data_IF_946017444357
#
_entry.id   IF_946017444357
#
_cell.length_a   1.000
_cell.length_b   1.000
_cell.length_c   1.000
_cell.angle_alpha   90.00
_cell.angle_beta   90.00
_cell.angle_gamma   90.00
#
_symmetry.space_group_name_H-M   'P 1'
#
loop_
_entity.id
_entity.type
_entity.pdbx_description
1 polymer ?
#
# COMPACT_ATOMS: atom_id res chain seq x y z
N UNK A 1 48.18 -41.28 3.62
CA UNK A 1 47.53 -40.79 2.40
C UNK A 1 45.82 -41.26 2.22
N UNK A 2 45.16 -41.28 3.16
CA UNK A 2 43.96 -41.60 3.06
C UNK A 2 42.81 -41.32 2.08
N UNK A 3 42.52 -41.59 0.60
CA UNK A 3 41.19 -41.19 0.25
C UNK A 3 40.04 -40.84 1.27
N UNK A 4 39.69 -39.66 1.50
CA UNK A 4 38.63 -39.44 2.02
C UNK A 4 37.21 -39.87 0.77
N UNK A 5 36.19 -40.46 0.90
CA UNK A 5 35.18 -41.11 0.38
C UNK A 5 34.35 -39.48 0.02
N UNK A 6 34.19 -39.39 -1.26
CA UNK A 6 33.08 -38.35 -2.09
C UNK A 6 31.68 -38.89 -1.40
N UNK A 7 31.14 -38.32 -0.18
CA UNK A 7 29.93 -38.45 0.07
C UNK A 7 29.05 -38.26 -0.92
N UNK A 8 27.96 -39.03 -1.30
CA UNK A 8 27.14 -39.12 -1.92
C UNK A 8 25.63 -37.56 -1.71
N UNK A 9 25.90 -37.59 -2.98
CA UNK A 9 25.29 -36.14 -3.10
C UNK A 9 23.69 -36.33 -3.04
N UNK A 10 23.13 -35.93 -2.00
CA UNK A 10 22.05 -36.58 -1.30
C UNK A 10 20.93 -35.96 -2.42
N UNK A 11 20.31 -36.62 -3.49
CA UNK A 11 19.22 -36.13 -4.38
C UNK A 11 18.31 -35.36 -3.49
N UNK A 12 18.65 -33.50 -3.92
CA UNK A 12 17.61 -32.75 -3.67
C UNK A 12 16.44 -32.89 -4.43
N UNK A 13 15.76 -33.64 -3.65
CA UNK A 13 14.12 -34.34 -4.07
C UNK A 13 13.67 -32.78 -4.81
N UNK A 14 13.42 -32.79 -6.37
CA UNK A 14 12.33 -31.54 -6.74
C UNK A 14 10.71 -31.53 -6.00
N UNK A 15 11.36 -30.98 -4.74
CA UNK A 15 10.10 -30.90 -4.10
C UNK A 15 9.24 -29.50 -4.86
N UNK A 16 8.10 -30.66 -5.65
CA UNK A 16 7.36 -30.15 -6.51
C UNK A 16 6.63 -28.23 -5.68
N UNK A 17 7.24 -27.63 -6.08
CA UNK A 17 6.34 -26.45 -5.56
C UNK A 17 5.18 -26.34 -5.24
N UNK A 18 4.79 -26.33 -4.38
CA UNK A 18 2.92 -26.56 -4.04
C UNK A 18 2.48 -25.33 -4.87
N UNK A 19 1.98 -25.74 -6.18
CA UNK A 19 1.35 -25.11 -7.35
C UNK A 19 0.02 -24.38 -6.30
N UNK A 20 -0.12 -23.17 -6.60
CA UNK A 20 -1.42 -22.44 -6.19
C UNK A 20 -2.23 -23.61 -6.47
N UNK A 21 -3.05 -24.18 -5.49
CA UNK A 21 -4.18 -25.24 -5.84
C UNK A 21 -5.17 -23.73 -6.63
N UNK A 22 -5.79 -24.03 -7.55
CA UNK A 22 -7.23 -23.26 -7.55
C UNK A 22 -8.00 -22.85 -6.82
N UNK A 23 -8.49 -21.55 -6.83
CA UNK A 23 -8.93 -21.02 -5.42
C UNK A 23 -10.03 -22.08 -5.33
N UNK A 24 -10.51 -22.53 -4.06
CA UNK A 24 -11.61 -23.26 -4.12
C UNK A 24 -12.76 -22.49 -3.87
N UNK A 25 -14.16 -23.23 -3.82
CA UNK A 25 -15.25 -22.51 -3.13
C UNK A 25 -14.99 -21.74 -1.96
N UNK A 26 -14.82 -22.93 -1.04
CA UNK A 26 -14.53 -22.38 0.35
C UNK A 26 -13.64 -21.30 0.47
N UNK A 27 -12.76 -20.55 -0.12
CA UNK A 27 -11.60 -19.46 0.37
C UNK A 27 -12.68 -18.28 -0.19
N UNK A 28 -13.49 -17.92 -1.77
CA UNK A 28 -14.09 -17.36 -2.14
C UNK A 28 -15.39 -16.64 -1.37
N UNK A 29 -16.12 -18.17 -0.46
CA UNK A 29 -17.05 -18.03 0.48
C UNK A 29 -16.57 -17.67 1.86
N UNK A 30 -15.42 -17.57 2.12
CA UNK A 30 -15.10 -17.04 3.09
C UNK A 30 -14.57 -15.61 3.23
N UNK A 31 -13.41 -15.27 1.98
CA UNK A 31 -13.58 -14.01 1.41
C UNK A 31 -15.12 -13.05 1.71
N UNK A 32 -15.61 -13.67 1.11
CA UNK A 32 -17.46 -12.93 0.48
C UNK A 32 -18.00 -12.71 2.37
N UNK A 33 -17.84 -13.81 2.95
CA UNK A 33 -18.50 -13.74 4.36
C UNK A 33 -17.91 -12.74 5.27
N UNK A 34 -16.53 -13.06 5.16
CA UNK A 34 -15.47 -12.17 6.41
C UNK A 34 -15.74 -10.51 5.75
N UNK A 35 -15.71 -10.35 4.35
CA UNK A 35 -16.20 -9.17 3.70
C UNK A 35 -17.23 -8.43 4.45
N UNK A 36 -18.58 -9.57 4.57
CA UNK A 36 -19.50 -8.81 5.01
C UNK A 36 -19.82 -8.47 6.55
N UNK A 37 -19.03 -9.28 7.28
CA UNK A 37 -18.74 -9.10 8.26
C UNK A 37 -17.80 -7.39 8.65
N UNK A 38 -17.34 -7.78 8.11
CA UNK A 38 -15.82 -6.72 7.55
C UNK A 38 -16.77 -5.28 7.52
N UNK A 39 -18.16 -5.37 6.95
CA UNK A 39 -18.80 -3.90 6.34
C UNK A 39 -19.65 -3.70 7.32
N UNK A 40 -20.31 -5.02 8.02
CA UNK A 40 -21.12 -4.35 8.73
C UNK A 40 -20.68 -3.94 10.34
N UNK A 41 -19.23 -4.54 10.55
CA UNK A 41 -18.48 -4.23 11.77
C UNK A 41 -18.49 -2.04 11.70
N UNK A 42 -17.79 -1.96 10.52
CA UNK A 42 -17.82 -0.79 9.66
C UNK A 42 -18.51 -0.10 9.98
N UNK A 43 -20.29 -0.47 9.43
CA UNK A 43 -21.42 -0.15 9.32
C UNK A 43 -21.46 0.57 10.88
N UNK A 44 -20.89 -0.49 12.08
CA UNK A 44 -22.08 -0.13 13.39
C UNK A 44 -20.87 0.78 13.90
N UNK A 45 -19.76 0.82 13.52
CA UNK A 45 -18.67 2.14 13.78
C UNK A 45 -18.67 3.07 13.26
N UNK A 46 -19.89 3.25 12.62
CA UNK A 46 -20.40 4.91 11.99
C UNK A 46 -20.19 5.09 10.47
N UNK A 47 -19.39 3.88 9.98
CA UNK A 47 -19.01 3.67 8.30
C UNK A 47 -17.54 4.61 8.16
N UNK A 48 -17.46 4.55 7.16
CA UNK A 48 -16.21 5.71 6.58
C UNK A 48 -16.08 7.15 7.13
N UNK A 49 -15.16 7.40 7.64
CA UNK A 49 -15.03 9.10 8.16
C UNK A 49 -14.66 9.91 7.24
N UNK A 50 -15.04 11.18 7.01
CA UNK A 50 -14.33 12.07 5.82
C UNK A 50 -13.14 12.72 6.58
N UNK A 51 -12.54 12.29 7.22
CA UNK A 51 -11.00 12.49 7.86
C UNK A 51 -10.18 12.28 6.76
N UNK A 52 -9.28 13.48 6.45
CA UNK A 52 -8.05 12.85 5.51
C UNK A 52 -8.49 12.35 3.84
N UNK A 53 -10.08 12.39 3.48
CA UNK A 53 -10.75 12.07 2.57
C UNK A 53 -10.17 12.53 1.22
N UNK A 54 -9.86 13.67 1.46
CA UNK A 54 -9.65 14.66 0.74
C UNK A 54 -8.22 14.31 -0.16
N UNK A 55 -7.55 13.89 0.25
CA UNK A 55 -6.48 13.14 0.24
C UNK A 55 -6.20 12.01 -0.75
N UNK A 56 -7.25 11.51 -0.95
CA UNK A 56 -7.68 10.44 -2.03
C UNK A 56 -8.99 10.86 -3.18
N UNK A 57 -9.67 11.55 -2.58
CA UNK A 57 -11.28 11.60 -3.27
C UNK A 57 -10.61 13.00 -4.11
N UNK A 58 -10.21 13.62 -4.35
CA UNK A 58 -9.52 14.96 -5.09
C UNK A 58 -9.09 14.28 -6.24
N UNK A 59 -8.14 13.45 -6.34
CA UNK A 59 -7.42 12.94 -7.25
C UNK A 59 -8.82 12.12 -8.38
N UNK A 60 -9.02 10.69 -7.07
CA UNK A 60 -10.07 10.11 -7.57
C UNK A 60 -11.03 11.03 -8.36
N UNK A 61 -11.67 11.46 -8.24
CA UNK A 61 -12.46 12.46 -8.61
C UNK A 61 -12.47 12.97 -10.16
N UNK A 62 -11.40 13.86 -9.86
CA UNK A 62 -10.79 14.34 -11.20
C UNK A 62 -10.30 14.00 -12.49
N UNK A 63 -10.12 12.17 -11.94
CA UNK A 63 -9.83 11.20 -12.57
C UNK A 63 -10.57 10.56 -13.82
N UNK A 64 -11.91 10.51 -12.35
CA UNK A 64 -13.14 9.92 -12.94
C UNK A 64 -14.35 10.75 -13.50
N UNK A 65 -14.00 12.08 -13.66
CA UNK A 65 -14.81 13.38 -14.13
C UNK A 65 -13.84 13.77 -15.49
N UNK A 66 -12.75 13.07 -15.90
CA UNK A 66 -12.21 13.66 -17.07
C UNK A 66 -10.86 14.82 -17.29
N UNK A 67 -10.95 15.23 -15.69
CA UNK A 67 -9.80 16.72 -15.36
C UNK A 67 -8.57 15.90 -14.78
N UNK A 68 -8.21 14.77 -15.36
CA UNK A 68 -6.99 13.82 -15.41
C UNK A 68 -5.61 14.62 -14.64
N UNK A 69 -5.61 15.69 -15.81
CA UNK A 69 -4.50 16.28 -15.69
C UNK A 69 -4.33 17.73 -14.57
N UNK A 70 -5.48 17.58 -13.25
CA UNK A 70 -5.56 19.15 -12.39
C UNK A 70 -5.51 17.59 -11.16
N UNK A 71 -5.57 16.29 -11.43
CA UNK A 71 -5.69 15.20 -10.45
C UNK A 71 -4.35 15.24 -9.49
N UNK A 72 -3.20 15.76 -9.94
CA UNK A 72 -1.67 15.83 -9.32
C UNK A 72 -1.19 16.95 -9.57
N UNK A 73 -1.45 18.14 -9.02
CA UNK A 73 -1.17 19.50 -9.26
C UNK A 73 0.87 19.72 -8.37
N UNK A 74 1.64 20.01 -8.78
CA UNK A 74 2.64 20.47 -7.71
C UNK A 74 2.24 21.58 -6.34
N UNK A 75 2.71 21.33 -5.74
CA UNK A 75 2.13 21.88 -4.34
C UNK A 75 2.73 23.00 -4.53
N UNK A 76 1.55 24.18 -4.24
CA UNK A 76 2.11 25.42 -4.18
C UNK A 76 2.35 25.50 -2.80
N UNK A 77 3.04 26.65 -1.93
CA UNK A 77 3.52 26.88 -0.32
C UNK A 77 1.76 27.43 0.08
N UNK A 78 1.00 27.97 -0.37
CA UNK A 78 -0.23 28.36 -0.12
C UNK A 78 -1.15 26.75 0.28
N UNK A 79 -0.86 25.79 -0.72
CA UNK A 79 -2.07 24.90 -0.63
C UNK A 79 -1.39 23.23 -0.46
N UNK A 80 -1.60 23.50 1.32
CA UNK A 80 -0.60 22.65 1.95
C UNK A 80 -1.58 21.34 2.02
N UNK A 81 -1.79 20.30 0.72
CA UNK A 81 -2.53 19.26 0.27
C UNK A 81 -1.78 18.27 0.00
N UNK A 82 -1.73 17.05 0.75
CA UNK A 82 -0.74 16.04 0.69
C UNK A 82 -1.37 15.20 -0.45
N UNK A 83 -0.85 14.90 -1.20
CA UNK A 83 -1.77 13.81 -2.38
C UNK A 83 -1.74 12.44 -2.13
N UNK A 84 -2.18 11.80 -2.53
CA UNK A 84 -2.22 10.13 -2.03
C UNK A 84 -1.24 9.48 -3.53
N UNK A 85 -0.64 8.45 -3.13
CA UNK A 85 -0.33 7.70 -3.48
C UNK A 85 -0.95 7.40 -5.08
N UNK A 86 -0.54 7.42 -6.20
CA UNK A 86 -1.54 7.19 -7.24
C UNK A 86 -2.17 5.70 -7.66
N UNK A 87 -1.82 4.46 -6.73
CA UNK A 87 -2.47 3.26 -7.20
C UNK A 87 -3.80 3.03 -6.79
N UNK A 88 -3.73 3.52 -5.48
CA UNK A 88 -5.27 3.30 -4.69
C UNK A 88 -6.25 4.42 -5.51
N UNK A 89 -5.59 5.82 -5.81
CA UNK A 89 -6.28 6.53 -6.65
C UNK A 89 -6.81 6.35 -8.00
N UNK A 90 -6.34 5.31 -8.76
CA UNK A 90 -6.17 4.99 -10.23
C UNK A 90 -7.65 3.49 -9.93
N UNK A 91 -7.62 2.85 -8.31
CA UNK A 91 -8.68 1.73 -8.23
C UNK A 91 -10.01 2.38 -7.97
N UNK A 92 -10.25 3.31 -7.06
CA UNK A 92 -10.76 4.15 -6.74
C UNK A 92 -11.83 4.94 -8.07
N UNK A 93 -10.80 5.39 -9.12
CA UNK A 93 -11.49 6.11 -10.45
C UNK A 93 -11.76 5.08 -10.85
N UNK A 94 -11.72 3.69 -11.23
CA UNK A 94 -12.51 2.89 -11.32
C UNK A 94 -12.92 2.34 -11.43
N UNK A 95 -12.88 2.57 -9.88
CA UNK A 95 -14.43 1.77 -9.29
C UNK A 95 -16.01 2.95 -9.56
N UNK A 96 -15.78 3.90 -9.21
CA UNK A 96 -16.44 5.62 -9.54
C UNK A 96 -17.07 4.90 -10.76
N UNK A 97 -16.05 4.94 -11.67
CA UNK A 97 -16.35 4.76 -13.19
C UNK A 97 -17.23 3.69 -13.58
N UNK A 98 -16.98 2.10 -12.74
CA UNK A 98 -17.64 1.00 -13.06
C UNK A 98 -19.08 0.95 -12.40
N UNK A 99 -19.19 1.49 -10.97
CA UNK A 99 -20.29 1.66 -10.02
C UNK A 99 -21.85 2.88 -10.40
N UNK A 100 -20.38 3.86 -10.96
CA UNK A 100 -21.72 5.34 -11.35
C UNK A 100 -21.40 5.86 -10.11
N UNK A 101 -20.76 5.18 -8.99
CA UNK A 101 -20.85 6.49 -8.11
C UNK A 101 -20.33 7.74 -8.52
N UNK A 102 -20.85 8.93 -8.12
CA UNK A 102 -20.56 9.93 -8.60
C UNK A 102 -21.29 10.44 -9.85
N UNK A 103 -21.64 9.76 -10.82
CA UNK A 103 -22.32 10.47 -11.73
C UNK A 103 -23.60 10.75 -12.35
N UNK A 104 -24.36 10.73 -10.81
CA UNK A 104 -25.79 11.10 -10.90
C UNK A 104 -26.05 12.45 -10.56
N UNK A 105 -25.23 13.49 -10.92
CA UNK A 105 -24.97 14.87 -10.34
C UNK A 105 -23.86 15.57 -10.79
N UNK A 106 -24.42 17.02 -11.57
CA UNK A 106 -23.25 16.85 -12.75
C UNK A 106 -22.05 17.82 -11.79
N UNK A 107 -20.71 17.12 -12.16
CA UNK A 107 -19.47 17.31 -11.99
C UNK A 107 -19.31 18.69 -11.98
N UNK A 108 -19.04 19.93 -11.40
CA UNK A 108 -18.81 21.23 -11.04
C UNK A 108 -17.54 21.73 -11.90
N UNK A 109 -17.07 20.79 -13.35
CA UNK A 109 -15.76 20.89 -13.65
C UNK A 109 -15.15 22.15 -14.31
N UNK A 110 -16.32 22.84 -14.34
CA UNK A 110 -16.00 24.25 -14.89
C UNK A 110 -15.64 25.38 -13.52
N UNK A 111 -15.62 24.76 -12.79
CA UNK A 111 -14.83 25.86 -11.13
C UNK A 111 -13.57 25.01 -10.69
N UNK A 112 -13.91 23.51 -11.01
CA UNK A 112 -12.54 22.62 -10.97
C UNK A 112 -11.83 22.33 -11.29
N UNK A 113 -11.82 22.52 -12.75
CA UNK A 113 -10.92 22.39 -13.58
C UNK A 113 -10.38 24.18 -14.48
N UNK A 114 -10.75 24.88 -13.38
CA UNK A 114 -10.10 26.52 -13.86
C UNK A 114 -8.89 26.85 -14.41
N UNK A 115 -8.86 27.60 -15.46
CA UNK A 115 -7.38 27.68 -16.20
C UNK A 115 -6.16 27.68 -15.37
N UNK A 116 -5.22 26.65 -15.70
CA UNK A 116 -4.37 26.04 -14.76
C UNK A 116 -3.76 25.10 -13.45
N UNK A 117 -5.49 24.64 -13.77
CA UNK A 117 -5.92 23.82 -11.90
C UNK A 117 -5.51 24.16 -10.99
N UNK A 118 -6.17 25.48 -11.04
CA UNK A 118 -6.07 26.24 -9.89
C UNK A 118 -7.48 25.39 -8.85
N UNK A 119 -6.97 24.87 -7.83
CA UNK A 119 -7.52 23.98 -6.94
C UNK A 119 -8.93 25.18 -6.04
N UNK A 120 -10.12 25.11 -6.94
CA UNK A 120 -11.24 25.63 -6.11
C UNK A 120 -11.92 24.04 -5.47
N UNK A 121 -10.81 23.62 -4.08
CA UNK A 121 -10.91 22.81 -3.41
C UNK A 121 -12.39 23.30 -2.82
N UNK A 122 -12.72 24.20 -2.02
CA UNK A 122 -13.81 24.71 -1.35
C UNK A 122 -15.40 24.76 -2.55
N UNK A 123 -15.16 24.36 -3.90
CA UNK A 123 -16.18 24.05 -4.82
C UNK A 123 -15.94 22.74 -4.91
N UNK A 124 -14.91 22.36 -5.14
CA UNK A 124 -15.53 20.69 -4.70
C UNK A 124 -15.84 19.99 -3.25
N UNK A 125 -15.37 20.55 -2.11
CA UNK A 125 -15.57 20.07 -0.76
C UNK A 125 -17.58 20.81 -0.74
N UNK A 126 -17.83 21.89 -1.08
CA UNK A 126 -18.92 22.17 -1.28
C UNK A 126 -19.75 21.32 -1.95
N UNK A 127 -19.60 20.73 -3.07
CA UNK A 127 -20.30 20.17 -4.18
C UNK A 127 -20.41 18.83 -3.52
N UNK A 128 -19.39 17.74 -3.02
CA UNK A 128 -19.51 17.15 -2.32
C UNK A 128 -19.89 17.04 -1.17
N UNK A 129 -20.34 18.21 -0.26
CA UNK A 129 -21.35 18.15 1.28
C UNK A 129 -22.33 18.24 0.82
N UNK A 130 -22.70 18.95 -0.32
CA UNK A 130 -24.26 19.55 -1.19
C UNK A 130 -24.73 18.18 -1.40
N UNK A 131 -24.53 17.35 -2.60
CA UNK A 131 -24.28 16.31 -2.98
C UNK A 131 -24.87 15.20 -2.14
N UNK A 132 -23.84 14.68 -0.61
CA UNK A 132 -24.00 13.62 -0.30
C UNK A 132 -23.11 12.43 -0.51
N UNK A 133 -22.30 13.07 -1.95
CA UNK A 133 -21.87 11.56 -2.56
C UNK A 133 -20.44 11.19 -2.11
N UNK A 134 -19.58 12.35 -1.54
CA UNK A 134 -18.49 11.51 -0.74
C UNK A 134 -18.40 10.33 0.14
N UNK A 135 -19.88 10.51 1.05
CA UNK A 135 -19.96 9.47 1.93
C UNK A 135 -19.81 7.76 1.07
N UNK A 136 -20.79 7.69 -0.03
CA UNK A 136 -20.42 6.71 -1.48
C UNK A 136 -19.38 6.29 -1.40
N UNK A 137 -18.33 7.38 -2.28
CA UNK A 137 -17.20 7.09 -2.71
C UNK A 137 -16.40 6.76 -1.58
N UNK A 138 -16.33 7.04 -0.63
CA UNK A 138 -15.57 5.92 0.64
C UNK A 138 -16.07 4.70 0.81
N UNK A 139 -16.81 4.20 0.31
CA UNK A 139 -17.66 3.30 0.57
C UNK A 139 -16.73 1.65 -0.34
N UNK A 140 -16.53 2.42 -1.35
CA UNK A 140 -15.61 1.87 -2.80
C UNK A 140 -14.45 1.62 -1.94
N UNK A 141 -13.41 2.66 -1.45
CA UNK A 141 -12.14 2.21 -0.54
C UNK A 141 -12.01 0.94 0.28
N UNK A 142 -13.42 0.30 0.77
CA UNK A 142 -13.32 -1.30 1.31
C UNK A 142 -13.48 -2.51 0.14
N UNK A 143 -13.09 -2.10 -0.41
CA UNK A 143 -12.81 -3.33 -1.80
C UNK A 143 -11.25 -3.68 -1.50
N UNK A 144 -10.56 -2.71 -1.03
CA UNK A 144 -8.91 -3.29 -0.75
C UNK A 144 -8.83 -4.63 0.35
N UNK A 145 -10.19 -4.46 1.14
CA UNK A 145 -10.19 -5.54 2.45
C UNK A 145 -9.95 -6.68 1.81
N UNK A 146 -10.77 -7.35 0.91
CA UNK A 146 -11.12 -8.32 0.33
C UNK A 146 -9.15 -8.98 -0.26
N UNK A 147 -8.49 -8.03 -0.78
CA UNK A 147 -7.36 -8.37 -1.23
C UNK A 147 -6.31 -8.84 -0.47
N UNK A 148 -6.49 -7.34 1.06
CA UNK A 148 -5.54 -7.63 1.89
C UNK A 148 -6.03 -9.60 2.24
N UNK A 149 -7.36 -9.79 2.89
CA UNK A 149 -7.53 -10.92 3.17
C UNK A 149 -7.09 -12.11 2.23
N UNK A 150 -7.21 -12.14 1.03
CA UNK A 150 -6.24 -13.20 0.18
C UNK A 150 -4.92 -13.27 0.39
N UNK A 151 -4.44 -11.70 0.26
CA UNK A 151 -3.01 -12.27 0.26
C UNK A 151 -2.55 -12.51 1.95
N UNK A 152 -3.16 -12.36 3.05
CA UNK A 152 -3.06 -13.25 3.58
C UNK A 152 -3.19 -14.68 3.73
N UNK A 153 -4.27 -15.27 3.47
CA UNK A 153 -4.59 -16.55 2.49
C UNK A 153 -3.50 -17.21 2.02
N UNK A 154 -3.01 -16.22 1.26
CA UNK A 154 -2.11 -17.29 0.38
C UNK A 154 -0.59 -17.38 1.25
N UNK A 155 -0.13 -15.92 2.07
CA UNK A 155 0.76 -16.15 2.66
C UNK A 155 1.05 -17.26 3.49
N UNK A 156 -0.41 -17.95 4.31
CA UNK A 156 -0.27 -19.31 4.95
C UNK A 156 -0.50 -20.15 4.48
N UNK A 157 -1.01 -20.07 3.32
CA UNK A 157 -0.99 -21.46 2.73
C UNK A 157 0.58 -22.13 2.29
N UNK A 158 1.05 -20.72 1.92
CA UNK A 158 2.55 -21.28 1.34
C UNK A 158 3.36 -21.70 2.51
N UNK A 159 3.29 -21.64 3.58
CA UNK A 159 4.34 -21.36 4.85
C UNK A 159 3.29 -22.64 5.38
N UNK A 160 2.83 -23.08 5.31
CA UNK A 160 1.81 -24.57 6.48
C UNK A 160 1.22 -25.06 4.91
N UNK A 161 1.92 -25.76 4.07
CA UNK A 161 1.33 -26.58 3.37
C UNK A 161 -0.43 -26.68 2.85
N UNK A 162 -0.95 -25.88 2.78
CA UNK A 162 -2.44 -25.74 2.00
C UNK A 162 -3.35 -26.47 2.91
N UNK A 163 -3.46 -25.47 4.47
CA UNK A 163 -4.15 -26.19 5.98
C UNK A 163 -5.17 -25.14 5.14
N UNK A 164 -6.34 -25.31 4.83
CA UNK A 164 -7.26 -24.88 4.49
C UNK A 164 -8.49 -24.43 5.60
N UNK A 165 -8.66 -24.57 6.56
CA UNK A 165 -8.85 -24.16 7.39
C UNK A 165 -8.45 -23.20 8.21
N UNK A 166 -7.39 -22.30 8.39
CA UNK A 166 -6.46 -21.79 8.52
C UNK A 166 -7.04 -20.37 7.57
N UNK A 167 -7.86 -20.49 6.26
CA UNK A 167 -8.33 -19.80 5.60
C UNK A 167 -9.08 -18.40 6.25
N UNK A 168 -10.29 -19.48 6.78
CA UNK A 168 -10.91 -18.92 8.09
C UNK A 168 -10.64 -18.01 9.32
N UNK A 169 -9.44 -18.28 9.66
CA UNK A 169 -8.81 -18.33 10.41
C UNK A 169 -8.19 -16.80 10.21
N UNK A 170 -7.53 -16.60 9.14
CA UNK A 170 -7.05 -15.86 8.63
C UNK A 170 -7.92 -14.32 8.28
N UNK A 171 -8.89 -14.79 7.77
CA UNK A 171 -9.77 -13.71 6.95
C UNK A 171 -10.77 -13.38 8.54
N UNK A 172 -10.99 -13.93 9.13
CA UNK A 172 -11.71 -13.91 10.84
C UNK A 172 -10.80 -12.93 11.26
N UNK A 173 -9.56 -12.99 11.34
CA UNK A 173 -8.27 -12.16 12.02
C UNK A 173 -8.60 -10.63 11.40
N UNK A 174 -8.62 -10.70 10.15
CA UNK A 174 -9.00 -9.37 9.26
C UNK A 174 -10.10 -8.79 9.43
N UNK A 175 -11.74 -9.26 9.49
CA UNK A 175 -12.52 -9.07 9.53
C UNK A 175 -13.31 -7.95 11.01
N UNK A 176 -12.32 -9.21 12.29
CA UNK A 176 -12.48 -8.59 13.48
C UNK A 176 -11.54 -7.71 14.26
N UNK A 177 -10.12 -7.74 13.83
CA UNK A 177 -9.42 -7.03 14.51
C UNK A 177 -9.66 -5.34 13.85
N UNK A 178 -9.70 -4.37 15.31
CA UNK A 178 -9.85 -3.14 14.55
C UNK A 178 -9.41 -2.49 13.87
N UNK A 179 -7.63 -2.77 14.20
CA UNK A 179 -6.76 -2.56 13.55
C UNK A 179 -6.60 -2.23 11.93
N UNK A 180 -7.46 -3.65 11.22
CA UNK A 180 -7.96 -3.39 9.81
C UNK A 180 -9.02 -2.27 9.04
N UNK A 181 -9.86 -1.98 10.50
CA UNK A 181 -10.75 -0.78 10.32
C UNK A 181 -10.51 0.66 10.65
N UNK A 182 -9.23 0.65 11.28
CA UNK A 182 -8.60 2.27 11.44
C UNK A 182 -8.97 2.69 9.98
N UNK A 183 -8.21 2.23 9.37
CA UNK A 183 -7.64 3.51 7.93
C UNK A 183 -8.71 3.65 7.50
N UNK A 184 -10.03 3.22 8.18
CA UNK A 184 -11.78 3.88 7.36
C UNK A 184 -11.94 4.53 8.07
N UNK A 185 -12.12 4.48 9.15
CA UNK A 185 -12.49 4.75 11.13
C UNK A 185 -11.80 6.29 11.43
N UNK A 186 -10.74 6.39 11.33
CA UNK A 186 -10.11 7.51 12.12
C UNK A 186 -9.85 8.55 11.23
N UNK A 187 -9.18 8.07 10.20
CA UNK A 187 -8.23 8.74 8.94
C UNK A 187 -8.38 7.67 7.50
N UNK A 188 -9.22 8.47 6.72
CA UNK A 188 -9.62 7.23 5.22
C UNK A 188 -8.29 7.52 4.56
N UNK A 189 -7.27 6.11 4.98
CA UNK A 189 -6.14 5.38 4.12
C UNK A 189 -6.78 4.63 4.10
N UNK A 190 -7.35 3.95 2.76
CA UNK A 190 -7.64 2.24 2.31
C UNK A 190 -6.08 2.64 1.44
N UNK A 191 -5.67 3.19 0.99
CA UNK A 191 -3.96 2.71 0.26
C UNK A 191 -2.92 2.14 0.97
N UNK A 192 -3.35 2.18 2.62
CA UNK A 192 -2.59 1.91 3.87
C UNK A 192 -2.61 0.34 3.75
N UNK A 193 -4.40 -0.02 3.52
CA UNK A 193 -5.11 -1.40 3.25
C UNK A 193 -4.42 -2.28 2.13
N UNK A 194 -4.37 -1.67 1.30
CA UNK A 194 -3.88 -2.22 -0.14
C UNK A 194 -2.47 -2.12 -0.18
N UNK A 195 -1.34 -1.03 0.70
CA UNK A 195 -0.04 -1.51 0.80
C UNK A 195 0.24 -2.19 1.23
N UNK A 196 -0.12 -2.95 2.37
CA UNK A 196 -0.25 -4.44 3.19
C UNK A 196 -0.58 -5.26 2.57
N UNK A 197 -1.47 -5.33 2.12
CA UNK A 197 -2.13 -6.38 1.11
C UNK A 197 -0.96 -6.97 0.13
N UNK A 198 -0.54 -5.97 -1.02
CA UNK A 198 0.30 -6.43 -2.05
C UNK A 198 1.76 -6.91 -0.95
N UNK A 199 2.28 -6.00 0.24
CA UNK A 199 3.36 -6.67 0.73
C UNK A 199 3.08 -7.75 1.32
N UNK A 200 2.38 -8.25 1.94
CA UNK A 200 2.20 -9.45 2.20
C UNK A 200 1.97 -10.56 0.88
N UNK A 201 1.26 -10.28 -0.04
CA UNK A 201 1.14 -11.15 -1.38
C UNK A 201 2.66 -11.09 -1.84
N UNK A 202 3.60 -9.81 -2.07
CA UNK A 202 4.77 -10.04 -2.35
C UNK A 202 5.96 -11.04 -1.04
N UNK A 203 5.55 -11.01 -0.05
CA UNK A 203 6.29 -11.71 0.82
C UNK A 203 5.87 -13.12 0.85
N UNK A 204 4.19 -13.94 -0.19
CA UNK A 204 4.05 -14.91 -0.01
C UNK A 204 4.37 -15.74 -2.08
N UNK A 205 4.99 -14.89 -2.26
CA UNK A 205 5.15 -14.55 -3.86
C UNK A 205 6.87 -15.29 -3.60
N UNK A 206 7.72 -14.67 -2.78
CA UNK A 206 9.49 -14.58 -2.61
C UNK A 206 9.11 -16.24 -1.87
N UNK A 207 8.35 -16.31 -0.58
CA UNK A 207 8.83 -17.97 -0.31
C UNK A 207 7.91 -18.79 -1.19
N UNK A 208 7.11 -18.53 -2.38
CA UNK A 208 6.68 -19.40 -3.81
C UNK A 208 7.90 -19.27 -4.85
N UNK A 209 8.60 -18.64 -4.27
CA UNK A 209 9.55 -18.34 -5.41
C UNK A 209 9.54 -17.80 -6.94
N UNK A 210 9.13 -17.18 -6.96
CA UNK A 210 7.94 -16.59 -7.57
C UNK A 210 8.37 -14.62 -7.73
N UNK A 211 9.91 -15.00 -8.13
CA UNK A 211 10.69 -13.35 -7.92
C UNK A 211 10.03 -12.03 -8.69
N UNK A 212 9.22 -12.61 -10.00
CA UNK A 212 8.67 -11.54 -10.87
C UNK A 212 7.29 -11.21 -10.09
N UNK A 213 6.62 -11.63 -9.88
CA UNK A 213 5.19 -11.48 -9.38
C UNK A 213 5.38 -10.91 -7.46
N UNK A 214 6.70 -11.37 -7.12
CA UNK A 214 6.88 -10.52 -6.12
C UNK A 214 7.46 -9.07 -5.95
N UNK A 215 8.30 -8.74 -7.46
CA UNK A 215 8.54 -7.55 -7.92
C UNK A 215 7.42 -6.74 -8.37
N UNK A 216 6.31 -7.37 -8.76
CA UNK A 216 4.95 -6.83 -9.48
C UNK A 216 4.38 -6.37 -8.20
N UNK A 217 4.39 -7.42 -7.08
CA UNK A 217 3.23 -7.04 -6.17
C UNK A 217 4.47 -6.05 -5.20
N UNK A 218 5.41 -6.11 -5.09
CA UNK A 218 6.26 -5.05 -4.61
C UNK A 218 6.49 -3.38 -4.70
N UNK A 219 5.96 -3.44 -6.15
CA UNK A 219 5.79 -2.25 -6.93
C UNK A 219 4.41 -1.89 -6.93
N UNK A 220 3.52 -2.73 -6.87
CA UNK A 220 2.30 -1.49 -6.12
C UNK A 220 2.35 -1.60 -4.90
N UNK A 221 3.13 -2.10 -4.00
CA UNK A 221 2.80 -1.89 -2.33
C UNK A 221 3.50 -0.34 -2.45
N UNK A 222 4.92 -0.58 -3.27
CA UNK A 222 4.93 1.16 -2.87
C UNK A 222 4.37 2.46 -3.63
N UNK A 223 3.74 1.84 -5.05
CA UNK A 223 2.57 2.96 -5.72
C UNK A 223 1.55 3.36 -4.90
N UNK A 224 1.20 2.70 -3.73
CA UNK A 224 0.61 2.67 -3.08
C UNK A 224 0.27 3.07 -1.58
N UNK A 225 1.53 3.30 -0.81
CA UNK A 225 2.19 4.13 0.18
C UNK A 225 3.60 3.88 0.13
N UNK A 226 4.67 4.56 -0.28
CA UNK A 226 6.13 5.21 -0.30
C UNK A 226 6.61 4.30 1.07
N UNK A 227 5.69 4.50 1.94
CA UNK A 227 6.59 4.19 3.40
C UNK A 227 6.60 2.41 3.23
N UNK A 228 6.14 1.91 2.29
CA UNK A 228 6.45 0.71 1.92
C UNK A 228 7.98 0.20 1.75
N UNK A 229 8.26 1.02 0.71
CA UNK A 229 10.13 0.87 0.85
C UNK A 229 10.80 0.50 1.84
N UNK A 230 10.50 1.24 3.41
CA UNK A 230 11.09 0.40 4.58
C UNK A 230 11.37 -1.33 4.15
N UNK A 231 9.58 -2.24 3.97
CA UNK A 231 9.60 -2.97 4.09
C UNK A 231 10.51 -3.65 3.14
N UNK A 232 10.03 -3.19 1.97
CA UNK A 232 10.54 -3.78 0.52
C UNK A 232 12.16 -3.77 0.56
N UNK A 233 13.10 -3.09 1.31
CA UNK A 233 14.39 -3.31 1.77
C UNK A 233 14.77 -4.19 2.05
N UNK A 234 13.43 -4.57 3.36
CA UNK A 234 14.47 -5.90 3.98
C UNK A 234 13.74 -7.24 2.95
N UNK A 235 12.64 -6.81 2.48
CA UNK A 235 12.29 -8.31 1.81
C UNK A 235 13.21 -8.64 0.59
N UNK A 236 14.32 -7.54 0.01
CA UNK A 236 15.19 -7.50 -0.89
C UNK A 236 16.05 -8.68 -0.47
N UNK A 237 16.62 -9.20 0.57
CA UNK A 237 17.47 -9.31 1.40
C UNK A 237 16.98 -11.41 1.09
N UNK A 238 15.53 -11.71 1.53
CA UNK A 238 15.32 -12.79 0.78
C UNK A 238 15.27 -13.50 -0.19
N UNK A 239 16.32 -12.32 -1.51
CA UNK A 239 16.22 -12.78 -2.56
C UNK A 239 17.54 -13.46 -2.82
N UNK A 240 17.72 -14.60 -3.18
CA UNK A 240 19.32 -15.70 -2.72
C UNK A 240 19.83 -15.41 -3.84
N UNK A 241 19.51 -14.59 -4.73
CA UNK A 241 20.35 -15.43 -6.48
C UNK A 241 20.27 -14.05 -7.27
N UNK A 242 21.79 -13.54 -7.66
CA UNK A 242 21.22 -12.59 -9.11
C UNK A 242 20.30 -12.85 -10.03
N UNK A 243 20.25 -13.69 -10.55
CA UNK A 243 19.49 -13.92 -11.38
C UNK A 243 17.93 -14.01 -10.59
N UNK A 244 17.25 -14.50 -9.13
CA UNK A 244 16.33 -14.12 -8.98
C UNK A 244 15.95 -12.30 -8.85
N UNK A 245 17.24 -11.58 -7.97
CA UNK A 245 17.05 -10.46 -8.59
C UNK A 245 16.43 -9.40 -9.61
N UNK A 246 17.43 -9.97 -10.74
CA UNK A 246 16.86 -9.74 -12.19
C UNK A 246 15.24 -9.80 -12.12
N UNK A 247 14.99 -10.94 -11.96
CA UNK A 247 13.52 -11.29 -12.25
C UNK A 247 12.41 -10.19 -10.89
N UNK A 248 13.16 -10.01 -10.13
CA UNK A 248 12.32 -9.24 -9.44
C UNK A 248 12.43 -7.75 -9.71
N UNK A 249 13.10 -7.16 -9.80
CA UNK A 249 13.55 -6.18 -10.41
C UNK A 249 12.95 -5.74 -11.84
N UNK A 250 12.94 -6.98 -12.72
CA UNK A 250 12.15 -6.49 -14.32
C UNK A 250 10.77 -7.03 -13.58
N UNK A 251 9.83 -7.61 -12.87
CA UNK A 251 8.62 -7.11 -12.43
C UNK A 251 8.25 -5.97 -11.32
N UNK A 252 8.84 -5.39 -10.95
CA UNK A 252 9.02 -4.11 -10.53
C UNK A 252 9.28 -3.21 -11.45
N UNK A 253 10.00 -3.14 -11.91
CA UNK A 253 10.09 -1.72 -12.67
C UNK A 253 8.97 -1.58 -14.05
N UNK A 254 8.94 -3.27 -14.94
CA UNK A 254 7.81 -3.47 -15.44
C UNK A 254 6.18 -2.71 -15.20
N UNK A 255 6.01 -2.89 -13.71
CA UNK A 255 4.84 -2.44 -13.29
C UNK A 255 4.70 -1.00 -12.92
N UNK A 256 5.89 -0.28 -12.57
CA UNK A 256 6.28 0.83 -12.24
C UNK A 256 5.79 1.44 -13.41
N UNK A 257 6.44 1.02 -14.98
CA UNK A 257 6.93 1.36 -15.76
C UNK A 257 4.85 1.99 -16.79
N UNK A 258 4.40 0.85 -16.38
CA UNK A 258 2.71 0.61 -16.65
C UNK A 258 2.23 1.64 -15.69
N UNK A 259 2.28 1.79 -14.55
CA UNK A 259 1.08 2.36 -13.78
C UNK A 259 1.96 3.89 -13.68
N UNK A 260 3.25 4.28 -13.67
CA UNK A 260 3.32 5.73 -13.44
C UNK A 260 3.59 6.27 -14.63
N UNK A 261 4.02 5.30 -16.53
CA UNK A 261 3.66 6.44 -17.37
C UNK A 261 2.23 6.88 -17.67
N UNK A 262 1.34 6.06 -17.95
CA UNK A 262 0.09 7.08 -18.10
C UNK A 262 -0.12 7.75 -17.13
N UNK A 263 0.05 7.99 -16.08
CA UNK A 263 -0.36 8.66 -14.89
C UNK A 263 0.15 9.93 -14.85
N UNK A 264 1.66 9.64 -15.58
CA UNK A 264 2.59 10.86 -15.73
C UNK A 264 2.14 11.77 -17.43
N UNK A 265 1.42 11.02 -18.08
CA UNK A 265 1.09 11.21 -19.28
C UNK A 265 -0.07 12.15 -19.18
N UNK A 266 -1.16 11.68 -17.89
CA UNK A 266 -2.35 12.36 -18.17
C UNK A 266 -2.55 13.68 -17.23
N UNK A 267 -1.64 13.07 -15.72
CA UNK A 267 -1.05 14.21 -15.18
C UNK A 267 -0.46 14.98 -14.70
N UNK A 268 0.58 14.91 -15.60
CA UNK A 268 1.62 15.75 -15.55
C UNK A 268 2.56 15.61 -14.61
N UNK A 269 3.66 16.48 -14.20
CA UNK A 269 4.73 16.44 -13.52
C UNK A 269 4.57 16.04 -11.79
N UNK A 270 3.49 16.67 -11.40
CA UNK A 270 2.57 16.61 -10.84
C UNK A 270 2.41 14.82 -10.08
N UNK A 271 2.12 14.62 -10.93
CA UNK A 271 1.70 12.83 -10.89
C UNK A 271 3.20 12.18 -10.50
N UNK A 272 4.15 12.74 -11.07
CA UNK A 272 5.62 12.03 -10.67
C UNK A 272 6.06 12.62 -9.57
N UNK A 273 5.61 13.57 -8.99
CA UNK A 273 5.88 14.15 -7.80
C UNK A 273 5.10 12.89 -6.61
N UNK A 274 4.26 13.20 -6.83
CA UNK A 274 3.20 12.29 -6.02
C UNK A 274 3.53 10.65 -5.60
N UNK A 275 4.26 10.31 -7.04
CA UNK A 275 4.66 8.84 -6.93
C UNK A 275 5.89 8.38 -6.00
N UNK A 276 6.73 9.75 -6.04
CA UNK A 276 7.99 10.19 -5.83
C UNK A 276 7.89 10.35 -4.21
N UNK A 277 7.67 11.59 -3.79
CA UNK A 277 8.05 12.61 -2.28
C UNK A 277 6.32 11.67 -2.02
N UNK A 278 5.66 11.59 -2.23
CA UNK A 278 4.04 11.66 -1.48
C UNK A 278 3.82 12.30 -0.87
N UNK A 279 3.15 12.34 -0.02
CA UNK A 279 2.22 12.74 0.74
C UNK A 279 2.83 13.59 2.26
N UNK A 280 3.50 14.83 1.93
CA UNK A 280 4.06 15.25 3.39
C UNK A 280 4.28 16.85 2.84
N UNK A 281 3.60 17.52 3.74
CA UNK A 281 4.33 18.66 4.57
C UNK A 281 3.94 18.94 5.50
N UNK A 282 5.19 18.87 6.64
CA UNK A 282 5.28 19.08 7.73
C UNK A 282 5.22 20.54 8.01
N UNK A 283 4.10 21.22 7.49
CA UNK A 283 4.30 22.81 7.95
C UNK A 283 3.71 23.13 9.25
N UNK A 284 2.58 22.14 9.75
CA UNK A 284 2.34 22.33 11.45
C UNK A 284 2.69 22.07 12.14
N UNK A 285 2.75 22.48 13.09
CA UNK A 285 3.62 21.97 14.52
C UNK A 285 3.03 20.97 15.22
N UNK A 286 3.09 19.57 14.95
CA UNK A 286 2.11 18.79 15.71
C UNK A 286 2.85 18.30 16.89
N UNK A 287 2.71 19.04 17.92
CA UNK A 287 3.60 18.94 19.14
C UNK A 287 3.34 17.37 19.80
N UNK A 288 2.50 16.14 19.15
CA UNK A 288 3.03 14.77 20.25
C UNK A 288 4.25 14.06 19.21
N UNK A 289 4.54 14.91 18.14
CA UNK A 289 5.94 14.00 17.72
C UNK A 289 6.89 14.32 17.96
N UNK A 290 8.36 13.61 18.08
CA UNK A 290 9.53 14.00 18.30
C UNK A 290 10.30 15.20 17.53
N UNK A 291 9.91 15.10 16.51
CA UNK A 291 10.35 16.56 15.20
C UNK A 291 9.58 17.20 15.89
N UNK A 292 8.26 17.83 16.37
CA UNK A 292 7.76 19.20 16.70
C UNK A 292 8.31 19.29 18.09
N UNK A 293 8.22 18.21 18.59
CA UNK A 293 9.29 18.53 20.29
C UNK A 293 10.36 18.80 19.80
N UNK A 294 11.51 18.45 18.66
CA UNK A 294 12.95 19.17 18.90
C UNK A 294 12.70 20.57 17.59
N UNK A 295 11.56 21.36 17.19
CA UNK A 295 11.51 22.13 16.53
C UNK A 295 11.89 21.54 15.06
N UNK A 296 12.10 20.93 14.52
CA UNK A 296 12.47 19.95 13.26
C UNK A 296 11.13 19.85 12.65
N UNK A 297 10.90 21.19 11.42
CA UNK A 297 9.86 21.14 10.53
C UNK A 297 9.89 21.18 8.85
N UNK A 298 8.89 21.12 8.34
CA UNK A 298 9.52 21.24 6.76
C UNK A 298 9.41 20.26 5.87
N UNK A 299 10.98 20.51 4.99
CA UNK A 299 11.43 18.98 3.90
C UNK A 299 12.27 18.71 4.90
N UNK A 300 12.95 18.76 5.92
CA UNK A 300 13.95 18.31 6.85
C UNK A 300 13.62 17.38 7.68
N UNK A 301 12.07 17.89 8.02
CA UNK A 301 11.39 16.67 9.18
C UNK A 301 10.45 15.73 8.33
N UNK A 302 10.21 16.31 6.59
CA UNK A 302 9.95 15.31 6.15
C UNK A 302 10.93 13.87 5.81
N UNK A 303 12.54 14.46 5.16
CA UNK A 303 13.32 13.75 4.83
C UNK A 303 13.79 12.37 5.87
N UNK A 304 14.19 13.56 7.22
CA UNK A 304 14.62 12.32 8.56
C UNK A 304 13.40 11.81 8.71
N UNK A 305 12.28 11.71 8.81
CA UNK A 305 10.85 10.94 8.93
C UNK A 305 11.03 9.22 8.27
N UNK A 306 11.51 9.77 6.99
CA UNK A 306 11.24 9.20 5.35
C UNK A 306 12.70 8.06 5.74
N UNK A 307 13.60 8.74 5.61
CA UNK A 307 14.90 8.02 5.26
C UNK A 307 15.62 7.86 6.71
N UNK A 308 15.18 8.29 7.35
CA UNK A 308 15.79 7.64 9.00
C UNK A 308 15.72 6.74 9.41
N UNK A 309 14.24 5.87 10.01
CA UNK A 309 14.12 4.77 9.68
C UNK A 309 14.58 3.74 8.26
N UNK A 310 14.67 4.31 7.44
CA UNK A 310 15.23 3.61 6.30
C UNK A 310 16.80 3.07 6.55
N UNK A 311 18.05 3.82 6.74
CA UNK A 311 19.42 3.64 7.07
C UNK A 311 19.05 2.92 8.58
N UNK A 312 18.40 3.52 9.39
CA UNK A 312 18.30 2.48 10.55
C UNK A 312 17.79 0.88 10.56
N UNK A 313 17.08 1.03 9.57
CA UNK A 313 16.80 -0.43 9.11
C UNK A 313 17.89 -1.00 8.58
N UNK A 314 18.19 -0.96 7.56
CA UNK A 314 19.07 -0.94 6.68
C UNK A 314 20.72 -1.53 7.79
N UNK A 315 21.04 -0.53 8.46
CA UNK A 315 22.08 -0.51 9.13
C UNK A 315 21.66 -1.93 10.09
N UNK A 316 20.69 -2.01 11.07
CA UNK A 316 20.22 -2.96 11.61
C UNK A 316 20.36 -4.25 11.31
N UNK A 317 20.16 -4.71 10.04
CA UNK A 317 19.82 -5.69 9.39
C UNK A 317 21.49 -6.25 8.67
N UNK A 318 21.82 -5.21 8.31
CA UNK A 318 23.40 -5.42 8.02
C UNK A 318 24.51 -5.84 9.14
N UNK A 319 24.02 -4.91 10.68
CA UNK A 319 24.71 -5.49 11.60
C UNK A 319 24.24 -6.98 11.94
N UNK A 320 22.91 -7.51 11.77
CA UNK A 320 22.50 -8.66 11.97
C UNK A 320 23.16 -9.73 10.90
N UNK A 321 23.41 -9.30 9.57
CA UNK A 321 23.65 -10.34 8.60
C UNK A 321 24.87 -10.38 9.06
N UNK A 322 26.26 -9.38 9.48
CA UNK A 322 27.35 -9.84 9.73
C UNK A 322 27.40 -10.58 10.88
N UNK A 323 26.63 -10.36 12.07
CA UNK A 323 26.85 -11.47 12.76
C UNK A 323 26.08 -12.80 13.04
N UNK A 324 25.07 -12.92 12.19
CA UNK A 324 24.45 -14.17 12.11
C UNK A 324 24.20 -14.57 10.67
N UNK A 325 23.88 -13.93 10.15
CA UNK A 325 23.82 -14.68 8.46
C UNK A 325 22.86 -14.34 8.06
N UNK A 326 22.08 -14.84 6.97
CA UNK A 326 20.67 -14.45 6.44
C UNK A 326 19.56 -14.45 7.20
N UNK A 327 18.60 -12.94 7.55
CA UNK A 327 18.01 -13.07 8.34
C UNK A 327 16.57 -14.28 8.31
N UNK A 328 15.64 -14.64 9.11
CA UNK A 328 14.72 -15.35 9.09
C UNK A 328 13.40 -14.38 9.06
N UNK A 329 12.62 -15.15 8.56
CA UNK A 329 11.12 -14.24 7.72
C UNK A 329 10.94 -13.74 9.33
N UNK A 330 10.84 -13.91 10.32
CA UNK A 330 10.48 -13.59 11.59
C UNK A 330 11.13 -12.07 11.42
N UNK A 331 12.46 -12.35 11.66
CA UNK A 331 13.14 -11.07 11.96
C UNK A 331 13.15 -9.88 11.26
N UNK A 332 13.05 -10.24 9.70
CA UNK A 332 12.37 -9.69 8.76
C UNK A 332 11.38 -8.71 9.01
N UNK A 333 9.89 -9.48 9.74
CA UNK A 333 9.01 -8.85 10.16
C UNK A 333 9.14 -8.22 11.16
N UNK A 334 9.68 -8.42 12.14
CA UNK A 334 9.88 -7.32 13.18
C UNK A 334 11.28 -6.24 12.99
N UNK A 335 12.11 -6.27 12.47
CA UNK A 335 12.74 -5.22 11.77
C UNK A 335 11.90 -4.31 10.83
N UNK A 336 10.79 -4.68 9.85
CA UNK A 336 9.83 -3.94 9.40
C UNK A 336 8.42 -3.38 10.45
N UNK A 337 8.10 -4.22 11.89
CA UNK A 337 7.58 -3.67 12.56
C UNK A 337 7.91 -1.85 13.47
N UNK A 338 9.54 -2.90 13.75
CA UNK A 338 10.06 -1.11 14.24
C UNK A 338 10.20 -0.22 13.49
N UNK A 339 10.70 -0.63 12.52
CA UNK A 339 11.03 0.63 10.87
C UNK A 339 9.76 1.65 11.02
N UNK A 340 8.31 0.95 11.46
CA UNK A 340 7.18 1.61 11.09
C UNK A 340 6.89 2.53 12.45
N UNK A 341 7.25 1.61 13.13
CA UNK A 341 6.86 2.25 15.17
C UNK A 341 7.56 3.42 14.53
N UNK A 342 8.99 3.24 14.38
CA UNK A 342 9.76 4.46 14.60
C UNK A 342 9.28 5.66 13.63
N UNK A 343 9.06 5.20 12.48
CA UNK A 343 8.35 6.23 11.47
C UNK A 343 7.54 6.76 12.50
N UNK A 344 6.60 6.06 12.80
CA UNK A 344 5.42 7.03 13.29
C UNK A 344 5.38 7.90 14.33
N UNK A 345 6.60 7.62 15.63
CA UNK A 345 7.13 8.38 16.78
C UNK A 345 7.53 9.35 16.24
N UNK A 346 8.13 9.34 14.58
CA UNK A 346 8.87 10.53 14.56
C UNK A 346 7.63 11.77 13.45
N UNK A 347 6.86 10.93 12.92
CA UNK A 347 5.83 11.98 12.24
C UNK A 347 4.47 12.27 12.59
N UNK A 348 3.75 11.20 13.60
CA UNK A 348 2.50 11.30 13.89
C UNK A 348 2.77 11.51 15.66
#
# INVERSE_FOLDING_TARGET
MSRGSLGSAKTLSRQRSPGLRRPNVEMALALLLGWLVFLFLLYLRGGPTVRDDHVTLYSSWMMAHGSASCAYRVPSPADDYPMSAPLFTLLETGLQWVTRVGFSHPYPGGLVALDGCRHDYAALNSWLSGTGIARRTLWLGTVVWPLLAAAGVWLVRVRRAGASWLDWRVVGVFSLWPVYSLPFLEYYHPQDVLALAALLGALAALESRRFELAGVLGALAFLSQQNVALALLVLLLMVPTPRAWRRFLTGALVTAILVVTPLVVLGGPGALHAVVTGTGLNDNPVYSTWMGQFGIYGGHALVISRAGPLVLGVLGLWWWWDRHGAPTPPVVLDLVACTFALRLALEE
#
